data_IF_456202881882
#
_entry.id   IF_456202881882
#
_cell.length_a   1.000
_cell.length_b   1.000
_cell.length_c   1.000
_cell.angle_alpha   90.00
_cell.angle_beta   90.00
_cell.angle_gamma   90.00
#
_symmetry.space_group_name_H-M   'P 1'
#
loop_
_entity.id
_entity.type
_entity.pdbx_description
1 polymer ?
#
# COMPACT_ATOMS: atom_id res chain seq x y z
N UNK A 1 15.69 1.97 31.63
CA UNK A 1 15.34 2.34 30.61
C UNK A 1 14.32 2.28 30.01
N UNK A 2 13.52 3.63 29.09
CA UNK A 2 12.64 3.51 28.38
C UNK A 2 12.50 3.22 27.17
N UNK A 3 12.50 2.01 26.99
CA UNK A 3 12.23 1.22 25.60
C UNK A 3 11.13 1.78 24.60
N UNK A 4 10.87 3.30 24.52
CA UNK A 4 10.38 3.50 23.60
C UNK A 4 9.66 2.82 22.24
N UNK A 5 8.55 2.17 22.51
CA UNK A 5 8.12 1.34 21.33
C UNK A 5 7.80 2.18 20.19
N UNK A 6 8.24 2.94 19.68
CA UNK A 6 8.33 3.98 18.65
C UNK A 6 9.16 3.27 17.73
N UNK A 7 8.16 2.36 16.81
CA UNK A 7 8.45 2.00 15.53
C UNK A 7 8.09 -0.05 14.84
N UNK A 8 7.04 0.44 14.42
CA UNK A 8 6.58 -0.39 13.88
C UNK A 8 5.73 -0.28 12.74
N UNK A 9 5.64 0.92 11.98
CA UNK A 9 4.63 1.43 10.94
C UNK A 9 5.40 3.18 10.88
N UNK A 10 6.54 2.66 10.15
CA UNK A 10 7.84 3.40 10.02
C UNK A 10 7.65 3.95 8.13
N UNK A 11 7.68 5.02 7.45
CA UNK A 11 7.63 5.23 6.22
C UNK A 11 8.21 4.06 5.40
N UNK A 12 9.65 3.51 6.32
CA UNK A 12 10.83 3.02 5.77
C UNK A 12 10.22 1.13 5.55
N UNK A 13 9.28 0.81 6.48
CA UNK A 13 8.64 -0.30 6.60
C UNK A 13 7.71 -0.69 5.45
N UNK A 14 7.02 0.36 5.07
CA UNK A 14 6.07 0.52 4.06
C UNK A 14 6.46 0.41 2.42
N UNK A 15 7.84 1.08 2.30
CA UNK A 15 8.42 1.37 1.35
C UNK A 15 9.69 -0.06 1.04
N UNK A 16 10.22 -0.33 1.88
CA UNK A 16 10.62 -1.39 1.79
C UNK A 16 9.97 -2.68 1.27
N UNK A 17 9.09 -3.21 1.58
CA UNK A 17 7.98 -4.29 0.86
C UNK A 17 7.45 -3.67 -0.48
N UNK A 18 7.27 -2.37 -0.74
CA UNK A 18 7.04 -2.10 -1.98
C UNK A 18 8.21 -2.33 -2.88
N UNK A 19 8.99 -1.64 -2.55
CA UNK A 19 10.09 -1.23 -3.65
C UNK A 19 10.82 -3.00 -3.88
N UNK A 20 11.06 -4.25 -2.69
CA UNK A 20 11.20 -4.93 -3.11
C UNK A 20 10.25 -5.75 -4.27
N UNK A 21 8.92 -5.98 -4.08
CA UNK A 21 8.09 -6.70 -4.89
C UNK A 21 8.08 -5.81 -6.41
N UNK A 22 8.39 -4.12 -6.52
CA UNK A 22 8.76 -4.01 -7.70
C UNK A 22 9.92 -4.23 -8.20
N UNK A 23 10.71 -4.53 -7.87
CA UNK A 23 12.51 -4.86 -8.19
C UNK A 23 11.92 -6.37 -8.78
N UNK A 24 11.20 -7.01 -8.07
CA UNK A 24 10.88 -8.30 -8.80
C UNK A 24 10.39 -8.70 -10.19
N UNK A 25 9.62 -7.76 -10.63
CA UNK A 25 8.48 -7.29 -11.88
C UNK A 25 9.48 -6.35 -12.73
N UNK A 26 10.82 -5.52 -12.41
CA UNK A 26 11.41 -4.74 -13.36
C UNK A 26 11.11 -3.19 -13.28
N UNK A 27 10.13 -2.99 -11.76
CA UNK A 27 9.33 -1.63 -11.73
C UNK A 27 10.54 -0.89 -11.03
N UNK A 28 10.63 -0.05 -11.27
CA UNK A 28 11.57 1.02 -10.44
C UNK A 28 11.16 1.81 -8.97
N UNK A 29 11.88 2.07 -7.85
CA UNK A 29 11.76 2.22 -6.46
C UNK A 29 10.39 3.35 -6.34
N UNK A 30 9.40 2.98 -5.22
CA UNK A 30 9.26 4.52 -5.24
C UNK A 30 9.88 5.29 -4.05
N UNK A 31 9.51 6.58 -3.53
CA UNK A 31 9.82 7.06 -2.85
C UNK A 31 9.05 7.64 -1.65
N UNK A 32 9.30 8.08 -0.75
CA UNK A 32 8.37 8.83 0.42
C UNK A 32 7.58 9.87 0.46
N UNK A 33 6.24 10.52 0.53
CA UNK A 33 6.13 11.53 0.46
C UNK A 33 5.11 12.11 2.13
N UNK A 34 5.46 12.85 2.49
CA UNK A 34 5.11 13.63 3.55
C UNK A 34 3.81 13.92 3.56
N UNK A 35 3.50 14.55 2.67
CA UNK A 35 2.00 15.19 2.03
C UNK A 35 0.85 13.60 1.87
N UNK A 36 1.55 12.79 1.61
CA UNK A 36 0.86 11.55 0.92
C UNK A 36 0.54 10.76 2.37
N UNK A 37 1.54 10.70 3.44
CA UNK A 37 1.52 10.13 4.55
C UNK A 37 0.22 10.59 5.30
N UNK A 38 0.67 11.95 5.76
CA UNK A 38 -0.45 12.99 6.26
C UNK A 38 -2.02 13.03 6.10
N UNK A 39 -1.86 12.93 4.23
CA UNK A 39 -3.40 12.61 3.98
C UNK A 39 -4.15 10.83 4.44
N UNK A 40 -3.41 10.10 4.12
CA UNK A 40 -3.21 8.63 4.33
C UNK A 40 -3.49 8.44 5.81
N UNK A 41 -2.50 9.18 7.13
CA UNK A 41 -3.10 9.09 7.97
C UNK A 41 -4.03 10.27 9.03
N UNK A 42 -4.59 11.09 8.10
CA UNK A 42 -5.72 12.21 8.81
C UNK A 42 -6.97 10.74 7.91
N UNK A 43 -7.24 10.13 6.89
CA UNK A 43 -7.77 9.38 6.27
C UNK A 43 -8.23 8.30 7.52
N UNK A 44 -7.64 7.58 7.58
CA UNK A 44 -7.54 6.52 8.54
C UNK A 44 -8.11 6.75 10.02
N UNK A 45 -7.66 7.86 10.17
CA UNK A 45 -7.79 8.45 11.58
C UNK A 45 -9.31 8.72 11.83
N UNK A 46 -10.02 9.30 10.48
CA UNK A 46 -11.20 9.39 10.26
C UNK A 46 -12.12 7.89 10.11
N UNK A 47 -11.67 6.57 10.03
CA UNK A 47 -12.39 5.49 9.67
C UNK A 47 -12.32 4.34 11.52
N UNK A 48 -11.56 5.10 11.97
CA UNK A 48 -10.99 4.22 13.40
C UNK A 48 -12.60 3.74 14.37
N UNK A 49 -13.41 4.65 14.10
CA UNK A 49 -14.19 4.08 15.19
C UNK A 49 -15.58 3.36 14.31
N UNK A 50 -15.44 3.05 12.99
CA UNK A 50 -16.30 1.95 12.08
C UNK A 50 -15.91 1.24 11.44
N UNK A 51 -14.25 1.15 11.28
CA UNK A 51 -13.56 0.09 10.30
C UNK A 51 -13.88 -0.30 9.71
N UNK A 52 -14.76 1.06 8.43
CA UNK A 52 -15.46 0.63 7.25
C UNK A 52 -14.09 0.38 6.22
N UNK A 53 -14.20 -0.34 5.43
CA UNK A 53 -13.39 -0.50 4.22
C UNK A 53 -13.82 -0.03 2.94
N UNK A 54 -14.11 1.68 2.79
CA UNK A 54 -14.45 2.34 1.92
C UNK A 54 -13.57 3.31 1.46
N UNK A 55 -13.18 3.61 0.36
CA UNK A 55 -12.12 4.20 -0.35
C UNK A 55 -12.65 5.66 0.00
N UNK A 56 -11.53 6.61 -0.49
CA UNK A 56 -11.60 8.16 0.05
C UNK A 56 -12.19 8.87 -0.98
N UNK A 57 -12.19 8.01 -1.86
CA UNK A 57 -12.45 9.05 -3.04
C UNK A 57 -11.65 10.07 -3.78
N UNK A 58 -10.10 10.32 -3.68
CA UNK A 58 -9.52 11.30 -3.29
C UNK A 58 -8.89 11.35 -4.62
N UNK A 59 -7.93 12.14 -4.80
CA UNK A 59 -7.33 12.31 -5.68
C UNK A 59 -5.90 11.28 -6.10
N UNK A 60 -5.77 10.80 -5.34
CA UNK A 60 -4.94 9.54 -5.04
C UNK A 60 -5.06 8.11 -5.03
N UNK A 61 -4.01 7.20 -5.32
CA UNK A 61 -4.42 5.86 -5.50
C UNK A 61 -4.45 5.68 -3.76
N UNK A 62 -4.80 4.26 -3.63
CA UNK A 62 -5.19 3.92 -2.48
C UNK A 62 -5.78 2.58 -2.02
N UNK A 63 -4.47 1.72 -1.21
CA UNK A 63 -5.10 0.60 -0.53
C UNK A 63 -5.07 0.89 1.00
N UNK A 64 -6.91 -0.02 1.06
CA UNK A 64 -6.34 -0.12 2.36
C UNK A 64 -6.53 -1.61 3.04
N UNK A 65 -6.27 -1.35 4.55
CA UNK A 65 -6.14 -2.33 4.88
C UNK A 65 -7.38 -2.72 6.49
N UNK A 66 -7.78 -3.33 6.65
CA UNK A 66 -7.91 -3.89 8.09
C UNK A 66 -7.44 -5.13 8.94
N UNK A 67 -6.84 -5.60 10.27
CA UNK A 67 -6.37 -6.21 10.62
C UNK A 67 -6.54 -6.55 12.43
N UNK A 68 -6.86 -7.22 12.93
CA UNK A 68 -7.11 -7.57 14.34
C UNK A 68 -5.48 -7.11 15.02
N UNK A 69 -5.88 -7.14 15.90
CA UNK A 69 -5.07 -6.24 16.94
C UNK A 69 -3.59 -5.04 16.39
N UNK A 70 -2.73 -5.86 16.58
CA UNK A 70 -1.94 -4.61 16.00
C UNK A 70 -0.89 -4.75 14.68
N UNK A 71 -1.75 -4.23 13.54
CA UNK A 71 -1.35 -4.82 12.38
C UNK A 71 -0.02 -4.16 11.73
N UNK A 72 0.76 -4.33 11.47
CA UNK A 72 1.74 -3.35 11.38
C UNK A 72 2.04 -3.17 9.60
N UNK A 73 2.09 -1.66 9.35
CA UNK A 73 2.48 -1.18 8.48
C UNK A 73 3.21 -2.35 7.12
N UNK A 74 4.25 -3.18 7.60
CA UNK A 74 4.83 -4.53 6.42
C UNK A 74 3.60 -5.21 6.12
N UNK A 75 2.75 -5.77 7.16
CA UNK A 75 2.10 -6.47 6.91
C UNK A 75 0.55 -6.37 6.16
N UNK A 76 0.71 -4.91 6.26
CA UNK A 76 -0.70 -4.57 5.26
C UNK A 76 -0.15 -4.90 3.95
N UNK A 77 1.21 -4.47 3.56
CA UNK A 77 1.77 -4.32 2.08
C UNK A 77 1.99 -5.62 1.85
N UNK A 78 2.66 -6.51 2.74
CA UNK A 78 2.67 -8.26 2.32
C UNK A 78 1.19 -8.96 2.28
N UNK A 79 -0.20 -8.46 2.86
CA UNK A 79 -1.79 -8.90 2.68
C UNK A 79 -1.86 -8.41 0.90
N UNK A 80 -1.63 -7.02 0.61
CA UNK A 80 -2.22 -6.68 -0.45
C UNK A 80 -0.83 -7.68 -1.59
N UNK A 81 0.17 -7.99 -1.13
CA UNK A 81 1.14 -8.84 -2.56
C UNK A 81 0.49 -9.71 -2.64
N UNK A 82 -0.28 -10.62 -1.47
CA UNK A 82 -0.90 -12.16 -1.79
C UNK A 82 -2.02 -12.26 -3.02
N UNK A 83 -2.29 -10.71 -3.68
CA UNK A 83 -3.14 -11.02 -5.11
C UNK A 83 -2.34 -11.15 -6.04
N UNK A 84 -0.38 -11.30 -5.90
CA UNK A 84 0.17 -11.32 -7.10
C UNK A 84 -0.24 -12.65 -7.89
N UNK A 85 -0.62 -13.97 -7.32
CA UNK A 85 -1.36 -15.27 -8.42
C UNK A 85 -2.34 -14.75 -9.12
N UNK A 86 -3.43 -13.47 -8.54
CA UNK A 86 -4.39 -13.23 -9.23
C UNK A 86 -4.00 -12.13 -10.66
N UNK A 87 -2.66 -11.86 -10.57
CA UNK A 87 -2.86 -10.94 -11.71
C UNK A 87 -2.15 -11.62 -12.97
N UNK A 88 -2.42 -12.15 -13.92
CA UNK A 88 -1.59 -12.44 -15.80
C UNK A 88 -0.83 -11.21 -16.32
N UNK A 89 0.11 -11.24 -16.43
CA UNK A 89 0.55 -10.55 -17.19
C UNK A 89 0.22 -10.23 -18.55
N UNK A 90 0.42 -11.23 -19.50
CA UNK A 90 0.05 -11.28 -20.85
C UNK A 90 -1.19 -11.10 -20.89
N UNK A 91 -1.93 -10.65 -19.94
CA UNK A 91 -3.43 -10.26 -20.66
C UNK A 91 -3.40 -9.50 -19.75
N UNK A 92 -2.93 -8.97 -19.20
CA UNK A 92 -3.13 -7.22 -18.45
C UNK A 92 -4.46 -7.58 -17.49
N UNK A 93 -4.95 -8.70 -17.26
CA UNK A 93 -6.10 -8.95 -16.25
C UNK A 93 -6.18 -9.45 -15.09
N UNK A 94 -6.65 -9.57 -14.14
CA UNK A 94 -7.05 -10.31 -13.23
C UNK A 94 -7.76 -11.27 -13.56
N UNK A 95 -7.03 -12.90 -13.67
CA UNK A 95 -7.49 -13.92 -13.84
C UNK A 95 -8.39 -15.16 -12.81
N UNK A 96 -8.33 -15.11 -11.87
CA UNK A 96 -8.90 -16.04 -10.69
C UNK A 96 -9.85 -14.95 -10.05
N UNK A 97 -9.18 -13.65 -9.27
CA UNK A 97 -9.94 -13.31 -8.07
C UNK A 97 -9.23 -11.84 -8.06
N UNK A 98 -9.37 -10.81 -7.46
CA UNK A 98 -9.16 -9.46 -7.41
C UNK A 98 -7.65 -9.25 -7.14
N UNK A 99 -6.97 -8.47 -7.77
CA UNK A 99 -5.44 -7.98 -8.15
C UNK A 99 -5.27 -6.65 -8.09
N UNK A 100 -6.47 -5.81 -7.33
CA UNK A 100 -6.46 -3.99 -7.31
C UNK A 100 -5.13 -3.79 -6.39
N UNK A 101 -5.55 -4.42 -5.28
CA UNK A 101 -3.88 -4.12 -4.84
C UNK A 101 -2.47 -4.33 -4.86
N UNK A 102 -2.36 -5.40 -5.86
CA UNK A 102 -1.31 -6.04 -6.27
C UNK A 102 -0.59 -4.85 -7.28
N UNK A 103 -1.56 -4.69 -8.06
CA UNK A 103 -1.32 -3.76 -9.55
C UNK A 103 -1.26 -2.52 -9.11
N UNK A 104 -1.76 -1.67 -7.86
CA UNK A 104 -1.80 -0.28 -7.67
C UNK A 104 0.19 -0.42 -7.26
N UNK A 105 0.91 -1.47 -6.33
CA UNK A 105 1.78 -1.85 -5.52
C UNK A 105 3.09 -1.42 -7.12
N UNK A 106 2.77 -2.60 -7.82
CA UNK A 106 3.28 -2.78 -9.22
C UNK A 106 3.60 -1.24 -10.21
N UNK A 107 2.20 -0.61 -9.93
CA UNK A 107 2.09 0.09 -10.90
C UNK A 107 2.95 1.31 -11.13
N UNK A 108 3.38 1.82 -12.56
CA UNK A 108 4.83 3.00 -12.70
C UNK A 108 3.93 3.96 -12.80
N UNK A 109 3.76 5.36 -11.61
CA UNK A 109 2.88 6.26 -11.31
C UNK A 109 4.33 7.54 -11.79
N UNK A 110 3.86 8.29 -12.53
CA UNK A 110 4.32 9.53 -12.68
C UNK A 110 5.49 10.33 -11.54
N UNK A 111 6.72 10.04 -11.13
CA UNK A 111 7.79 10.23 -10.45
C UNK A 111 7.89 9.18 -9.42
N UNK A 112 7.39 8.26 -9.04
CA UNK A 112 7.53 7.02 -8.61
C UNK A 112 7.22 7.13 -6.70
N UNK A 113 6.18 7.74 -6.72
CA UNK A 113 5.67 7.96 -5.30
C UNK A 113 4.54 7.15 -5.11
N UNK A 114 4.36 6.71 -3.76
CA UNK A 114 3.99 6.14 -2.95
C UNK A 114 2.81 6.53 -3.03
N UNK A 115 1.12 6.03 -3.62
CA UNK A 115 -0.27 6.18 -2.59
C UNK A 115 -0.58 7.34 -4.26
N UNK A 116 0.05 7.05 -5.28
CA UNK A 116 -0.44 7.73 -6.86
C UNK A 116 -1.49 7.17 -7.23
N UNK A 117 -2.30 7.67 -8.55
CA UNK A 117 -3.06 6.71 -8.96
C UNK A 117 -2.44 6.14 -9.86
N UNK A 118 -2.92 5.29 -10.40
CA UNK A 118 -3.31 4.35 -11.74
C UNK A 118 -4.27 4.93 -12.55
N UNK A 119 -3.62 6.00 -13.76
CA UNK A 119 -5.03 6.40 -14.66
C UNK A 119 -6.57 6.57 -14.08
#
# INVERSE_FOLDING_TARGET
MISTCLAQNTPEDFLKEHNQARQEVGVGPLSWNKTLEDYAQNYANGKIKGCQMEHSNGPYGENLAEGYEEMKGSDAVKFWLTEKPNYNYDSNSCVNDDCGHYTQIVYYPPGNVIGQRPY
#
